data_IF_916279894913
#
_entry.id   IF_916279894913
#
_cell.length_a   1.000
_cell.length_b   1.000
_cell.length_c   1.000
_cell.angle_alpha   90.00
_cell.angle_beta   90.00
_cell.angle_gamma   90.00
#
_symmetry.space_group_name_H-M   'P 1'
#
loop_
_entity.id
_entity.type
_entity.pdbx_description
1 polymer ?
#
# COMPACT_ATOMS: atom_id res chain seq x y z
N UNK A 1 2.08 13.67 21.34
CA UNK A 1 3.20 13.16 20.18
C UNK A 1 1.98 11.99 19.15
N UNK A 2 1.98 12.15 18.02
CA UNK A 2 1.14 11.51 17.07
C UNK A 2 1.84 9.66 17.96
N UNK A 3 1.04 8.56 18.20
CA UNK A 3 1.13 7.52 18.03
C UNK A 3 1.73 7.10 16.85
N UNK A 4 2.41 5.86 16.94
CA UNK A 4 3.01 5.17 15.33
C UNK A 4 1.56 4.59 14.35
N UNK A 5 1.74 4.44 13.65
CA UNK A 5 0.78 3.34 12.92
C UNK A 5 1.07 2.08 11.78
N UNK A 6 -0.09 1.83 11.37
CA UNK A 6 0.31 0.60 10.25
C UNK A 6 -0.31 1.42 8.85
N UNK A 7 1.09 1.63 7.91
CA UNK A 7 1.39 1.84 6.53
C UNK A 7 1.05 0.51 6.04
N UNK A 8 0.28 0.26 4.53
CA UNK A 8 0.45 -0.64 3.38
C UNK A 8 1.12 0.02 2.83
N UNK A 9 2.43 -0.06 2.27
CA UNK A 9 3.41 0.48 1.04
C UNK A 9 3.48 -0.02 0.22
N UNK A 10 2.79 -1.42 0.02
CA UNK A 10 2.86 -2.29 -1.53
C UNK A 10 2.23 -1.24 -2.55
N UNK A 11 2.46 -1.74 -3.84
CA UNK A 11 2.34 -0.80 -5.12
C UNK A 11 0.35 -1.35 -5.10
N UNK A 12 -0.49 -0.84 -5.95
CA UNK A 12 -1.60 -1.83 -6.08
C UNK A 12 -1.48 -2.90 -6.82
N UNK A 13 -2.58 -3.76 -6.44
CA UNK A 13 -2.68 -4.87 -7.34
C UNK A 13 -1.33 -6.31 -6.77
N UNK A 14 -1.07 -5.31 -5.67
CA UNK A 14 0.02 -6.37 -4.81
C UNK A 14 -0.73 -7.07 -3.34
N UNK A 15 -2.19 -7.09 -3.21
CA UNK A 15 -2.75 -7.46 -2.02
C UNK A 15 -3.18 -6.62 -1.16
N UNK A 16 -3.19 -5.25 -1.85
CA UNK A 16 -3.10 -4.11 -0.82
C UNK A 16 -4.74 -3.96 0.00
N UNK A 17 -5.35 -5.14 -0.68
CA UNK A 17 -7.33 -5.22 -0.02
C UNK A 17 -6.97 -5.72 0.91
N UNK A 18 -6.52 -7.11 0.66
CA UNK A 18 -6.32 -8.66 1.15
C UNK A 18 -5.73 -7.71 2.85
N UNK A 19 -4.40 -7.10 2.89
CA UNK A 19 -3.90 -6.81 3.91
C UNK A 19 -5.06 -5.77 5.11
N UNK A 20 -5.52 -5.03 4.05
CA UNK A 20 -6.12 -4.13 4.96
C UNK A 20 -7.46 -5.26 5.98
N UNK A 21 -8.46 -6.00 4.84
CA UNK A 21 -8.89 -6.57 5.90
C UNK A 21 -8.20 -7.71 6.84
N UNK A 22 -7.32 -7.95 6.47
CA UNK A 22 -6.39 -8.62 8.06
C UNK A 22 -6.31 -7.60 8.81
N UNK A 23 -6.03 -6.74 8.47
CA UNK A 23 -6.05 -5.53 9.89
C UNK A 23 -6.92 -5.29 10.13
N UNK A 24 -8.23 -5.32 9.74
CA UNK A 24 -9.28 -5.22 10.25
C UNK A 24 -9.42 -6.34 11.30
N UNK A 25 -9.77 -7.44 11.07
CA UNK A 25 -9.75 -8.80 11.62
C UNK A 25 -8.97 -9.05 12.76
N UNK A 26 -7.41 -8.23 12.76
CA UNK A 26 -6.65 -8.05 14.23
C UNK A 26 -6.94 -6.98 14.81
N UNK A 27 -8.23 -6.08 14.68
CA UNK A 27 -9.06 -5.07 15.97
C UNK A 27 -8.27 -3.36 15.26
N UNK A 28 -7.65 -3.15 13.85
CA UNK A 28 -7.20 -2.03 13.40
C UNK A 28 -8.34 -1.29 12.92
N UNK A 29 -8.36 0.00 13.07
CA UNK A 29 -9.53 0.72 12.09
C UNK A 29 -8.61 1.41 11.04
N UNK A 30 -9.09 0.12 9.75
CA UNK A 30 -8.23 0.48 8.59
C UNK A 30 -8.74 1.60 7.54
N UNK A 31 -8.15 2.19 6.75
CA UNK A 31 -8.40 2.92 5.66
C UNK A 31 -7.90 2.34 4.19
N UNK A 32 -8.79 2.36 3.60
CA UNK A 32 -7.90 1.70 2.28
C UNK A 32 -8.20 2.21 0.80
N UNK A 33 -7.30 2.67 0.12
CA UNK A 33 -7.55 4.00 -0.80
C UNK A 33 -8.75 4.87 -0.49
N UNK A 34 -7.92 5.87 0.37
CA UNK A 34 -8.14 6.75 0.69
C UNK A 34 -8.18 8.13 0.17
N UNK A 35 -9.59 9.03 -0.01
CA UNK A 35 -9.59 10.01 -0.99
C UNK A 35 -9.63 10.77 -0.28
N UNK A 36 -8.07 11.70 -0.47
CA UNK A 36 -8.05 13.61 -0.18
C UNK A 36 -7.18 13.56 -1.25
N UNK A 37 -7.76 14.92 -1.06
CA UNK A 37 -7.15 15.91 -2.63
C UNK A 37 -6.29 16.91 -1.20
N UNK A 38 -5.99 16.72 -0.14
CA UNK A 38 -4.98 17.84 0.77
C UNK A 38 -3.71 17.02 0.35
N UNK A 39 -3.21 16.01 0.63
CA UNK A 39 -2.08 14.87 0.21
C UNK A 39 -1.66 15.40 -1.15
N UNK A 40 -2.01 15.81 -2.11
CA UNK A 40 -1.89 16.22 -3.46
C UNK A 40 -0.96 17.61 -3.32
N UNK A 41 -1.70 18.58 -2.46
CA UNK A 41 -1.16 20.05 -1.81
C UNK A 41 0.02 20.27 -1.12
N UNK A 42 0.17 18.69 -0.86
CA UNK A 42 1.29 19.01 0.13
C UNK A 42 1.13 19.20 1.89
N UNK A 43 -0.26 19.08 1.72
CA UNK A 43 -0.52 18.84 3.33
C UNK A 43 -1.18 17.44 3.92
N UNK A 44 -0.50 17.12 4.85
CA UNK A 44 -0.04 15.44 5.21
C UNK A 44 -0.91 15.58 6.49
N UNK A 45 -1.45 16.87 6.88
CA UNK A 45 -2.30 17.50 8.16
C UNK A 45 -3.84 16.74 8.18
N UNK A 46 -3.96 15.34 7.86
CA UNK A 46 -5.38 15.00 7.95
C UNK A 46 -6.10 14.55 8.41
N UNK A 47 -7.36 14.94 8.99
CA UNK A 47 -8.35 14.30 10.34
C UNK A 47 -8.59 12.94 9.45
N UNK A 48 -8.69 12.37 8.59
CA UNK A 48 -9.15 11.23 8.14
C UNK A 48 -7.97 10.30 8.33
N UNK A 49 -6.57 10.39 8.86
CA UNK A 49 -5.94 9.52 9.23
C UNK A 49 -5.68 9.44 10.73
N UNK A 50 -5.91 10.51 11.49
CA UNK A 50 -6.14 11.04 13.02
C UNK A 50 -7.17 9.53 13.56
N UNK A 51 -8.11 9.25 13.04
CA UNK A 51 -8.55 7.67 13.42
C UNK A 51 -8.98 6.99 12.90
N UNK A 52 -7.95 6.98 11.96
CA UNK A 52 -7.60 5.27 11.60
C UNK A 52 -6.22 4.67 12.54
N UNK A 53 -5.94 3.47 12.62
CA UNK A 53 -4.73 2.99 13.15
C UNK A 53 -3.95 2.36 12.24
N UNK A 54 -4.58 2.04 10.43
CA UNK A 54 -3.72 1.61 9.69
C UNK A 54 -4.39 2.16 8.00
N UNK A 55 -3.22 2.30 7.29
CA UNK A 55 -4.52 3.44 5.97
C UNK A 55 -3.20 2.23 4.85
N UNK A 56 -4.03 1.49 4.01
CA UNK A 56 -3.01 0.92 3.02
C UNK A 56 -3.58 1.22 1.77
N UNK A 57 -2.99 1.23 0.44
CA UNK A 57 -3.14 1.21 -1.26
C UNK A 57 -2.65 2.94 -1.56
N UNK A 58 -2.93 3.11 -2.21
CA UNK A 58 -2.36 4.84 -3.05
C UNK A 58 -3.51 5.65 -2.33
N UNK A 59 -2.80 7.12 -1.82
CA UNK A 59 -1.97 6.86 -2.29
C UNK A 59 -0.53 6.71 -1.32
N UNK A 60 -0.54 6.14 -0.05
CA UNK A 60 0.38 5.58 0.94
C UNK A 60 1.45 4.97 0.27
N UNK A 61 1.88 4.32 -0.68
CA UNK A 61 3.20 3.79 -1.31
C UNK A 61 4.10 4.84 -1.59
N UNK A 62 3.38 6.11 -1.64
CA UNK A 62 4.06 7.19 -2.56
C UNK A 62 4.64 8.11 -1.80
N UNK A 63 3.93 8.30 -0.45
CA UNK A 63 4.30 9.40 0.46
C UNK A 63 4.78 9.14 2.18
N UNK A 64 5.25 7.21 2.15
CA UNK A 64 5.66 6.88 3.31
C UNK A 64 6.47 7.38 3.48
N UNK A 65 7.87 8.06 3.50
CA UNK A 65 8.80 8.92 3.93
C UNK A 65 7.94 9.75 4.95
N UNK A 66 6.93 10.63 4.67
CA UNK A 66 6.35 11.89 5.19
C UNK A 66 5.42 11.54 6.12
N UNK A 67 5.04 10.03 6.52
CA UNK A 67 4.41 9.30 6.97
C UNK A 67 5.16 9.05 8.33
N UNK A 68 6.37 8.23 7.66
CA UNK A 68 7.59 7.92 8.59
C UNK A 68 7.69 9.32 9.76
N UNK A 69 8.27 9.75 9.41
CA UNK A 69 8.53 11.72 9.63
C UNK A 69 7.33 12.18 10.78
N UNK A 70 5.98 11.81 10.53
CA UNK A 70 4.56 12.61 11.07
C UNK A 70 4.07 11.52 12.19
N UNK A 71 4.23 10.07 11.95
CA UNK A 71 4.23 9.41 12.94
C UNK A 71 5.26 8.36 13.25
N UNK A 72 5.95 8.73 14.62
CA UNK A 72 7.16 8.27 14.57
C UNK A 72 6.53 6.24 15.24
N UNK A 73 7.95 5.78 15.19
CA UNK A 73 7.39 4.47 15.71
C UNK A 73 6.17 3.90 14.91
N UNK A 74 5.55 4.49 13.79
CA UNK A 74 4.96 3.45 12.74
C UNK A 74 5.30 2.07 12.24
N UNK A 75 4.99 1.16 11.99
CA UNK A 75 5.06 -0.27 10.97
C UNK A 75 4.82 0.07 10.22
N UNK A 76 5.33 -0.65 8.52
CA UNK A 76 5.30 -0.61 7.48
C UNK A 76 5.40 -1.91 6.45
N UNK A 77 4.40 -1.74 6.02
CA UNK A 77 4.00 -3.43 5.18
C UNK A 77 3.94 -3.07 3.50
N UNK A 78 4.88 -3.26 3.24
CA UNK A 78 5.15 -4.03 1.80
C UNK A 78 5.17 -4.44 1.03
N UNK A 79 3.35 -4.94 0.79
CA UNK A 79 2.72 -6.06 0.52
C UNK A 79 3.52 -6.09 -1.50
N UNK A 80 4.02 -7.38 -1.99
CA UNK A 80 4.52 -7.23 -3.26
C UNK A 80 4.26 -8.75 -3.70
N UNK A 81 4.79 -8.96 -4.96
CA UNK A 81 4.57 -10.16 -5.61
C UNK A 81 5.53 -10.01 -7.01
N UNK A 82 5.70 -11.11 -7.58
CA UNK A 82 6.29 -10.98 -9.01
C UNK A 82 6.21 -10.12 -9.87
N UNK A 83 7.43 -9.84 -10.56
CA UNK A 83 6.90 -8.47 -11.23
C UNK A 83 5.94 -8.72 -12.38
N UNK A 84 6.47 -9.73 -12.92
CA UNK A 84 5.88 -10.66 -14.33
C UNK A 84 4.11 -10.59 -14.32
N UNK A 85 3.87 -11.28 -13.07
CA UNK A 85 2.75 -11.88 -12.45
C UNK A 85 1.59 -10.18 -12.44
N UNK A 86 2.48 -9.41 -11.34
CA UNK A 86 2.16 -7.85 -10.96
C UNK A 86 1.33 -7.15 -12.80
N UNK A 87 2.16 -7.37 -13.28
CA UNK A 87 2.47 -6.25 -14.88
C UNK A 87 1.03 -7.11 -15.49
N UNK A 88 1.02 -8.29 -15.57
CA UNK A 88 -0.47 -8.72 -15.99
C UNK A 88 -1.45 -8.47 -15.15
N UNK A 89 -1.26 -8.53 -13.78
CA UNK A 89 -2.49 -7.84 -13.15
C UNK A 89 -3.16 -6.22 -13.17
N UNK A 90 -1.96 -5.96 -13.28
CA UNK A 90 -1.94 -4.38 -13.33
C UNK A 90 -2.43 -3.46 -14.52
N UNK A 91 -2.03 -4.23 -15.76
CA UNK A 91 -2.68 -4.06 -17.02
C UNK A 91 -3.83 -4.71 -16.90
N UNK A 92 -4.36 -5.58 -17.21
CA UNK A 92 -6.23 -6.04 -16.97
C UNK A 92 -7.24 -5.01 -15.79
N UNK A 93 -6.10 -4.68 -14.60
CA UNK A 93 -7.36 -3.46 -14.01
C UNK A 93 -7.65 -2.44 -14.61
N UNK A 94 -6.42 -1.81 -15.31
CA UNK A 94 -6.48 -0.82 -16.03
C UNK A 94 -7.48 -0.72 -17.51
N UNK A 95 -7.23 -1.94 -17.82
CA UNK A 95 -8.11 -2.34 -19.52
C UNK A 95 -9.72 -1.91 -18.68
N UNK A 96 -10.14 -2.86 -17.60
CA UNK A 96 -11.12 -3.51 -17.26
C UNK A 96 -12.02 -1.90 -16.73
N UNK A 97 -10.82 -0.71 -16.63
CA UNK A 97 -11.48 0.52 -16.01
C UNK A 97 -11.15 1.56 -17.27
N UNK A 98 -11.01 1.35 -18.70
CA UNK A 98 -10.97 2.24 -19.40
C UNK A 98 -12.26 3.00 -20.08
N UNK A 99 -13.53 2.39 -20.05
CA UNK A 99 -15.07 2.81 -19.41
C UNK A 99 -15.01 3.98 -18.61
N UNK A 100 -14.62 4.32 -17.38
CA UNK A 100 -14.63 4.55 -16.85
C UNK A 100 -13.83 5.60 -15.95
N UNK A 101 -12.85 5.25 -16.42
CA UNK A 101 -11.16 5.95 -15.95
C UNK A 101 -10.93 7.37 -16.57
N UNK A 102 -11.27 7.11 -18.28
CA UNK A 102 -11.28 8.52 -18.74
C UNK A 102 -11.43 9.41 -17.99
N UNK A 103 -12.89 9.77 -17.57
CA UNK A 103 -13.64 10.20 -17.08
C UNK A 103 -13.52 11.02 -15.23
N UNK A 104 -13.05 9.81 -14.72
CA UNK A 104 -12.40 9.88 -13.29
C UNK A 104 -11.05 10.67 -13.02
N UNK A 105 -11.38 12.13 -12.78
CA UNK A 105 -10.19 13.04 -12.94
C UNK A 105 -9.17 12.52 -11.39
N UNK A 106 -9.98 11.87 -10.61
CA UNK A 106 -9.03 11.53 -9.09
C UNK A 106 -8.24 10.61 -10.16
N UNK A 107 -9.07 9.47 -10.42
CA UNK A 107 -8.18 8.11 -10.70
C UNK A 107 -6.83 8.60 -11.44
N UNK A 108 -6.85 9.75 -12.69
CA UNK A 108 -5.85 10.43 -13.32
C UNK A 108 -4.83 10.57 -13.02
N UNK A 109 -4.77 11.42 -11.41
CA UNK A 109 -3.97 11.99 -10.73
C UNK A 109 -3.34 11.56 -10.14
N UNK A 110 -4.12 10.16 -9.39
CA UNK A 110 -3.29 9.04 -9.24
C UNK A 110 -2.35 8.26 -9.64
N UNK A 111 -3.18 7.63 -11.17
CA UNK A 111 -2.16 7.05 -11.82
C UNK A 111 -0.89 8.08 -12.67
N UNK A 112 -0.60 9.61 -12.51
CA UNK A 112 0.50 10.46 -12.59
C UNK A 112 0.93 10.34 -11.07
N UNK A 113 0.71 10.59 -10.13
CA UNK A 113 1.27 10.76 -9.13
C UNK A 113 2.21 9.66 -9.03
N UNK A 114 1.80 8.12 -9.42
CA UNK A 114 2.28 6.59 -8.79
C UNK A 114 3.26 6.41 -10.01
N UNK A 115 2.62 6.57 -10.90
CA UNK A 115 3.55 5.78 -12.22
C UNK A 115 3.84 7.10 -13.14
N UNK A 116 3.34 8.08 -13.07
CA UNK A 116 4.03 9.55 -14.25
C UNK A 116 3.43 9.18 -15.50
N UNK A 117 2.37 9.11 -15.26
CA UNK A 117 1.72 8.55 -16.74
C UNK A 117 0.43 8.45 -16.53
N UNK A 118 -0.93 8.45 -17.28
CA UNK A 118 -2.04 8.36 -16.97
C UNK A 118 -2.68 6.87 -17.95
N UNK A 119 -1.53 6.04 -18.91
CA UNK A 119 -1.99 5.20 -19.55
C UNK A 119 -0.94 3.72 -19.11
N UNK A 120 -1.83 2.77 -19.32
CA UNK A 120 -0.41 1.79 -19.21
C UNK A 120 0.91 1.80 -19.85
N UNK A 121 1.61 1.56 -19.19
CA UNK A 121 3.29 1.25 -20.20
C UNK A 121 4.05 0.24 -20.05
N UNK A 122 4.18 -0.87 -20.42
CA UNK A 122 4.86 -1.95 -19.41
C UNK A 122 6.27 -1.38 -18.88
N UNK A 123 7.12 -0.93 -19.65
CA UNK A 123 8.59 -0.45 -19.31
C UNK A 123 8.26 0.57 -18.43
N UNK A 124 7.85 1.37 -18.68
CA UNK A 124 7.59 2.23 -17.34
C UNK A 124 6.53 1.42 -16.36
N UNK A 125 5.89 1.03 -16.02
CA UNK A 125 5.25 0.15 -14.84
C UNK A 125 6.19 -0.63 -14.57
N UNK A 126 6.95 -1.31 -15.28
CA UNK A 126 8.00 -2.16 -14.22
C UNK A 126 9.55 -1.43 -13.83
N UNK A 127 9.92 -0.37 -14.96
CA UNK A 127 10.30 0.40 -14.03
C UNK A 127 10.07 1.06 -12.40
N UNK A 128 9.10 1.62 -12.75
CA UNK A 128 8.36 1.81 -11.39
C UNK A 128 8.41 1.04 -10.16
N UNK A 129 7.54 -0.21 -10.17
CA UNK A 129 7.04 -1.19 -9.24
C UNK A 129 8.98 -1.54 -8.77
N UNK A 130 9.85 -2.04 -9.77
CA UNK A 130 11.02 -2.34 -9.26
C UNK A 130 11.66 -1.40 -8.46
N UNK A 131 12.06 -0.24 -9.03
CA UNK A 131 12.36 0.89 -7.89
C UNK A 131 11.91 1.38 -7.03
N UNK A 132 10.09 1.25 -6.62
CA UNK A 132 9.74 1.11 -5.41
C UNK A 132 10.09 0.37 -4.63
N UNK A 133 10.52 -1.27 -5.05
CA UNK A 133 10.73 -2.00 -4.14
C UNK A 133 11.80 -1.98 -3.42
N UNK A 134 13.14 -1.31 -4.37
CA UNK A 134 14.47 -1.04 -3.97
C UNK A 134 14.49 0.37 -3.03
N UNK A 135 13.48 0.84 -3.33
CA UNK A 135 13.79 2.55 -2.58
C UNK A 135 13.19 1.87 -1.06
N UNK A 136 12.33 1.37 -1.07
CA UNK A 136 11.60 0.59 0.01
C UNK A 136 13.04 0.25 1.16
N UNK A 137 13.47 -1.23 0.66
CA UNK A 137 14.49 -1.72 0.99
C UNK A 137 15.47 -0.95 1.56
N UNK A 138 16.05 0.25 0.71
CA UNK A 138 17.10 1.25 0.73
C UNK A 138 16.95 2.14 2.36
N UNK A 139 15.28 2.54 2.29
CA UNK A 139 15.00 3.33 2.98
C UNK A 139 14.80 2.87 4.44
N UNK A 140 14.53 1.60 4.64
CA UNK A 140 14.88 1.01 5.85
C UNK A 140 15.83 0.41 6.33
N UNK A 141 16.77 -0.04 5.59
CA UNK A 141 17.84 -0.79 5.84
C UNK A 141 18.45 -0.37 7.06
N UNK A 142 18.46 0.46 7.79
CA UNK A 142 18.84 0.25 9.23
C UNK A 142 17.85 0.61 10.37
N UNK A 143 17.21 0.14 10.20
CA UNK A 143 15.47 -0.13 10.73
C UNK A 143 14.46 -1.14 9.93
N UNK A 144 15.81 -2.26 10.14
CA UNK A 144 14.49 -3.57 9.26
C UNK A 144 13.55 -4.22 10.33
N UNK A 145 13.29 -3.77 11.60
CA UNK A 145 12.61 -4.27 12.09
C UNK A 145 10.85 -3.52 12.56
N UNK A 146 11.23 -2.04 11.29
CA UNK A 146 9.85 -1.16 11.15
C UNK A 146 9.59 -1.72 9.80
N UNK A 147 10.00 -2.40 8.84
CA UNK A 147 9.20 -3.08 7.68
C UNK A 147 9.07 -4.56 7.70
N UNK A 148 7.87 -4.92 7.07
CA UNK A 148 8.05 -6.20 6.45
C UNK A 148 7.66 -6.19 4.91
N UNK A 149 8.30 -6.94 4.00
CA UNK A 149 8.60 -7.12 2.99
C UNK A 149 6.87 -8.55 2.90
N UNK A 150 6.03 -8.29 2.17
CA UNK A 150 5.07 -9.17 2.82
C UNK A 150 4.33 -9.67 1.28
N UNK A 151 4.66 -10.77 1.05
CA UNK A 151 4.42 -11.57 -0.58
C UNK A 151 2.94 -12.56 -0.10
N UNK A 152 2.14 -12.05 -0.06
CA UNK A 152 0.40 -12.38 0.12
C UNK A 152 0.18 -13.35 -1.36
N UNK A 153 0.99 -13.50 -2.57
CA UNK A 153 0.27 -13.99 -3.69
C UNK A 153 1.62 -15.35 -3.91
N UNK A 154 2.68 -15.31 -3.07
CA UNK A 154 3.61 -16.43 -2.76
C UNK A 154 3.17 -17.29 -1.81
N UNK A 155 2.17 -16.64 -0.83
CA UNK A 155 2.08 -17.77 0.45
C UNK A 155 1.56 -16.87 1.59
N UNK A 156 2.69 -16.10 2.02
CA UNK A 156 2.55 -15.25 3.25
C UNK A 156 1.25 -15.22 3.86
N UNK A 157 1.30 -15.35 5.07
CA UNK A 157 -0.33 -15.08 5.94
C UNK A 157 0.20 -14.65 7.07
N UNK A 158 -0.76 -15.38 8.36
CA UNK A 158 -1.12 -14.83 9.38
C UNK A 158 0.17 -14.82 10.02
N UNK A 159 0.86 -16.14 9.95
CA UNK A 159 1.93 -16.50 10.82
C UNK A 159 2.95 -14.97 10.81
N UNK A 160 3.53 -14.27 9.45
CA UNK A 160 4.26 -13.99 9.23
C UNK A 160 3.86 -12.16 9.30
N UNK A 161 2.47 -11.91 9.46
CA UNK A 161 1.89 -10.86 9.80
C UNK A 161 1.64 -10.61 10.99
N UNK A 162 1.17 -11.65 12.18
CA UNK A 162 1.18 -11.52 13.22
C UNK A 162 2.80 -11.76 14.15
N UNK A 163 3.33 -12.15 13.36
CA UNK A 163 4.50 -12.40 14.10
C UNK A 163 5.07 -10.35 14.03
N UNK A 164 5.09 -9.90 12.48
CA UNK A 164 5.44 -8.52 13.15
C UNK A 164 4.84 -7.27 13.36
N UNK A 165 3.10 -8.02 13.80
CA UNK A 165 2.54 -6.60 14.72
C UNK A 165 2.38 -7.24 16.02
N UNK A 166 3.23 -8.29 16.53
CA UNK A 166 3.20 -8.92 17.68
C UNK A 166 1.67 -9.45 18.43
N UNK A 167 0.69 -9.54 17.41
CA UNK A 167 -0.61 -9.89 17.99
C UNK A 167 -1.22 -11.50 17.69
N UNK A 168 -2.12 -12.20 18.13
CA UNK A 168 -2.33 -13.86 18.27
C UNK A 168 -2.22 -14.06 16.50
N UNK A 169 -2.25 -14.99 16.07
CA UNK A 169 -3.16 -15.76 15.41
C UNK A 169 -4.83 -15.54 15.02
N UNK A 170 -5.84 -15.13 14.25
CA UNK A 170 -6.84 -15.72 14.29
C UNK A 170 -7.34 -16.41 13.91
N UNK A 171 -8.69 -17.82 14.58
CA UNK A 171 -8.69 -18.77 14.14
C UNK A 171 -9.64 -18.64 13.40
N UNK A 172 -9.20 -18.00 11.78
CA UNK A 172 -10.16 -17.83 10.59
C UNK A 172 -9.01 -17.77 9.52
N UNK A 173 -9.27 -18.16 8.13
CA UNK A 173 -8.12 -18.01 6.99
C UNK A 173 -7.67 -16.59 6.80
N UNK A 174 -6.31 -16.37 6.57
CA UNK A 174 -5.95 -15.40 5.65
C UNK A 174 -7.01 -14.95 4.27
N UNK A 175 -7.65 -13.52 4.28
CA UNK A 175 -8.65 -13.07 3.60
C UNK A 175 -7.61 -13.15 2.50
N UNK A 176 -8.53 -13.26 1.26
CA UNK A 176 -7.82 -13.00 -0.32
C UNK A 176 -8.85 -12.67 -1.05
N UNK A 177 -8.61 -11.32 -1.87
CA UNK A 177 -9.50 -10.74 -2.08
C UNK A 177 -8.99 -10.52 -3.74
N UNK A 178 -9.15 -10.60 -4.33
CA UNK A 178 -9.19 -10.00 -5.96
C UNK A 178 -9.76 -9.14 -6.65
#
# INVERSE_FOLDING_TARGET
MKTGKIFGIGMPRTGTRSLSMALEILGYRTGHWLKTKTWLQGDFETDILAELDAATDTPIPVYYPEFDKRYPGSKFICTHRDTESWLRSIKKHQEGLLGDSHRDERRRRYRLLTYGMYQFSLERYRYVVETHQRNVLWYFQDRPSDLLMFDLCGGDGWEKLCSFLGKPIPDQPFPRVS
#
